data_IF_261946555985
#
_entry.id   IF_261946555985
#
_cell.length_a   1.000
_cell.length_b   1.000
_cell.length_c   1.000
_cell.angle_alpha   90.00
_cell.angle_beta   90.00
_cell.angle_gamma   90.00
#
_symmetry.space_group_name_H-M   'P 1'
#
loop_
_entity.id
_entity.type
_entity.pdbx_description
1 polymer ?
#
# COMPACT_ATOMS: atom_id res chain seq x y z
N UNK A 1 2.44 -13.31 -7.63
CA UNK A 1 2.19 -11.71 -7.16
C UNK A 1 1.74 -10.95 -8.59
N UNK A 2 1.38 -10.20 -8.60
CA UNK A 2 0.68 -9.15 -9.43
C UNK A 2 1.21 -7.46 -9.57
N UNK A 3 1.21 -6.65 -10.53
CA UNK A 3 1.51 -5.22 -10.43
C UNK A 3 0.11 -4.73 -10.33
N UNK A 4 0.13 -3.65 -9.66
CA UNK A 4 -1.42 -3.13 -9.71
C UNK A 4 -1.03 -1.49 -10.29
N UNK A 5 -1.75 -1.51 -11.11
CA UNK A 5 -2.58 0.14 -11.58
C UNK A 5 -3.39 0.73 -11.12
N UNK A 6 -4.29 1.46 -10.76
CA UNK A 6 -5.42 1.94 -10.64
C UNK A 6 -5.62 3.23 -10.82
N UNK A 7 -6.97 3.79 -11.34
CA UNK A 7 -6.99 5.08 -11.79
C UNK A 7 -6.10 5.29 -13.03
N UNK A 8 -6.04 4.47 -13.68
CA UNK A 8 -5.07 4.78 -15.25
C UNK A 8 -5.95 5.20 -15.80
N UNK A 9 -5.61 6.34 -16.19
CA UNK A 9 -6.40 7.37 -17.19
C UNK A 9 -5.53 7.64 -18.81
N UNK A 10 -5.63 6.75 -19.24
CA UNK A 10 -5.12 7.15 -20.77
C UNK A 10 -5.56 7.31 -22.05
N UNK A 11 -5.50 9.12 -21.52
CA UNK A 11 -5.58 9.84 -22.70
C UNK A 11 -4.57 9.68 -23.31
N UNK A 12 -3.49 9.58 -23.35
CA UNK A 12 -2.50 9.84 -24.27
C UNK A 12 -1.46 8.06 -24.55
N UNK A 13 -0.39 8.08 -25.21
CA UNK A 13 0.41 6.61 -24.92
C UNK A 13 1.24 6.60 -23.63
N UNK A 14 1.37 5.94 -22.74
CA UNK A 14 2.01 5.76 -21.62
C UNK A 14 2.92 4.67 -21.84
N UNK A 15 4.05 4.33 -21.32
CA UNK A 15 4.81 3.27 -20.87
C UNK A 15 5.01 3.89 -19.41
N UNK A 16 4.58 2.52 -19.06
CA UNK A 16 4.64 1.83 -17.09
C UNK A 16 5.60 0.64 -17.72
N UNK A 17 7.10 1.01 -16.88
CA UNK A 17 7.88 0.19 -16.57
C UNK A 17 7.76 -0.53 -15.67
N UNK A 18 7.31 -1.89 -15.05
CA UNK A 18 7.01 -2.88 -13.96
C UNK A 18 8.09 -3.68 -13.85
N UNK A 19 8.08 -3.52 -12.66
CA UNK A 19 8.65 -4.15 -11.75
C UNK A 19 7.64 -5.41 -10.80
N UNK A 20 7.87 -6.40 -11.23
CA UNK A 20 6.92 -7.70 -10.46
C UNK A 20 7.78 -8.69 -10.06
N UNK A 21 7.74 -8.84 -8.74
CA UNK A 21 8.38 -10.37 -8.29
C UNK A 21 7.80 -10.72 -7.51
N UNK A 22 8.18 -11.53 -6.08
CA UNK A 22 7.49 -11.81 -5.00
C UNK A 22 6.63 -10.77 -4.24
N UNK A 23 6.81 -9.54 -4.16
CA UNK A 23 6.15 -8.59 -3.65
C UNK A 23 5.33 -7.72 -4.17
N UNK A 24 4.32 -7.47 -3.47
CA UNK A 24 2.86 -6.65 -4.58
C UNK A 24 2.60 -5.51 -3.74
N UNK A 25 2.60 -4.20 -4.27
CA UNK A 25 1.87 -3.04 -3.61
C UNK A 25 0.10 -3.31 -4.10
N UNK A 26 -0.81 -3.83 -2.94
CA UNK A 26 -2.00 -3.82 -3.56
C UNK A 26 -3.09 -3.07 -3.04
N UNK A 27 -4.23 -2.26 -3.84
CA UNK A 27 -4.83 -1.70 -3.57
C UNK A 27 -4.04 -0.48 -3.10
N UNK A 28 -3.10 0.28 -3.61
CA UNK A 28 -3.08 1.50 -3.63
C UNK A 28 -3.78 3.04 -3.62
N UNK A 29 -4.03 3.35 -2.75
CA UNK A 29 -5.59 4.83 -2.69
C UNK A 29 -4.35 5.96 -2.44
N UNK A 30 -4.77 7.19 -2.93
CA UNK A 30 -3.73 8.04 -2.75
C UNK A 30 -4.82 9.32 -2.03
N UNK A 31 -4.63 10.40 -1.30
CA UNK A 31 -5.16 11.11 -0.85
C UNK A 31 -4.61 12.54 -0.39
N UNK A 32 -4.79 13.71 -0.18
CA UNK A 32 -4.09 14.48 0.19
C UNK A 32 -4.35 15.20 1.67
N UNK A 33 -3.99 15.57 2.40
CA UNK A 33 -4.89 16.43 3.48
C UNK A 33 -5.51 17.46 3.04
N UNK A 34 -6.59 17.30 3.63
CA UNK A 34 -7.63 19.16 3.22
C UNK A 34 -6.71 20.13 4.02
N UNK A 35 -6.77 21.38 3.65
CA UNK A 35 -6.00 22.56 4.33
C UNK A 35 -4.49 22.66 3.62
N UNK A 36 -3.96 23.59 4.23
CA UNK A 36 -2.69 24.41 3.66
C UNK A 36 -1.28 23.61 4.35
N UNK A 37 -1.74 21.58 4.50
CA UNK A 37 -0.75 21.03 4.37
C UNK A 37 0.33 20.43 3.43
N UNK A 38 1.38 19.91 3.70
CA UNK A 38 2.08 19.48 2.28
C UNK A 38 2.53 17.98 3.10
N UNK A 39 1.38 17.31 3.16
CA UNK A 39 1.14 16.20 3.15
C UNK A 39 0.15 15.65 2.30
N UNK A 40 1.05 13.85 2.19
CA UNK A 40 0.58 13.17 0.51
C UNK A 40 0.33 12.10 1.54
N UNK A 41 -1.20 11.00 1.84
CA UNK A 41 -0.92 9.50 2.07
C UNK A 41 -0.82 8.65 0.62
N UNK A 42 -0.89 7.25 1.38
CA UNK A 42 -1.23 6.37 0.21
C UNK A 42 -1.37 5.33 1.49
N UNK A 43 -2.63 4.50 0.95
CA UNK A 43 -2.92 3.46 1.43
C UNK A 43 -2.91 2.23 0.41
N UNK A 44 -2.09 1.08 1.02
CA UNK A 44 -1.93 0.13 0.39
C UNK A 44 -1.81 -1.26 1.17
N UNK A 45 -1.98 -2.79 0.56
CA UNK A 45 -2.07 -3.90 1.37
C UNK A 45 -0.40 -4.32 0.70
N UNK A 46 0.83 -4.13 1.32
CA UNK A 46 2.00 -5.35 1.38
C UNK A 46 1.68 -6.65 1.10
N UNK A 47 2.02 -7.20 0.28
CA UNK A 47 1.77 -8.83 0.29
C UNK A 47 2.70 -9.56 -0.36
N UNK A 48 3.32 -10.43 0.59
CA UNK A 48 4.89 -11.17 -0.17
C UNK A 48 4.55 -12.86 -0.26
N UNK A 49 4.81 -13.03 -1.33
CA UNK A 49 4.48 -14.59 -2.23
C UNK A 49 4.81 -15.82 -1.10
N UNK A 50 6.09 -15.92 -0.64
CA UNK A 50 6.51 -16.51 0.53
C UNK A 50 5.27 -16.54 1.52
N UNK A 51 5.08 -15.60 1.68
CA UNK A 51 4.05 -15.15 3.23
C UNK A 51 2.59 -15.82 2.49
N UNK A 52 2.14 -15.75 1.35
CA UNK A 52 0.72 -15.80 0.93
C UNK A 52 1.06 -17.42 0.91
N UNK A 53 2.09 -18.23 0.34
CA UNK A 53 2.11 -19.92 0.49
C UNK A 53 2.02 -20.48 2.00
N UNK A 54 2.46 -19.84 3.14
CA UNK A 54 2.68 -20.33 4.44
C UNK A 54 1.99 -18.46 5.37
N UNK A 55 0.53 -18.52 5.61
CA UNK A 55 0.80 -17.27 6.13
C UNK A 55 0.67 -17.18 7.70
N UNK A 56 1.34 -15.85 8.42
CA UNK A 56 1.22 -15.73 9.75
C UNK A 56 -0.26 -16.14 10.75
N UNK A 57 -0.55 -16.70 11.23
CA UNK A 57 -1.81 -16.36 11.61
C UNK A 57 -1.84 -16.73 13.06
N UNK A 58 -2.79 -15.29 13.48
CA UNK A 58 -2.68 -14.78 14.87
C UNK A 58 -3.38 -14.26 15.13
N UNK A 59 -4.05 -14.09 16.91
CA UNK A 59 -4.81 -12.78 17.28
C UNK A 59 -4.21 -11.90 17.50
N UNK A 60 -4.53 -10.75 17.60
CA UNK A 60 -4.05 -9.43 17.75
C UNK A 60 -4.70 -8.35 18.12
N UNK A 61 -4.81 -7.33 19.16
CA UNK A 61 -5.48 -6.36 19.68
C UNK A 61 -5.56 -5.24 18.84
N UNK A 62 -6.63 -4.81 18.34
CA UNK A 62 -6.07 -3.67 17.41
C UNK A 62 -7.61 -2.73 18.11
N UNK A 63 -6.89 -1.35 18.76
CA UNK A 63 -8.18 -0.26 19.17
C UNK A 63 -9.01 -1.18 20.46
N UNK A 64 -8.63 -1.90 21.08
CA UNK A 64 -9.32 -2.76 22.16
C UNK A 64 -10.11 -3.70 21.64
N UNK A 65 -10.15 -3.97 20.33
CA UNK A 65 -10.90 -5.41 19.42
C UNK A 65 -9.84 -6.46 19.36
N UNK A 66 -9.77 -7.70 19.91
CA UNK A 66 -9.51 -9.04 19.22
C UNK A 66 -9.49 -9.22 17.60
N UNK A 67 -8.85 -9.42 17.06
CA UNK A 67 -9.16 -9.62 15.69
C UNK A 67 -7.80 -10.59 15.22
N UNK A 68 -8.74 -11.69 14.22
CA UNK A 68 -7.92 -12.67 13.52
C UNK A 68 -7.38 -11.76 12.52
N UNK A 69 -5.76 -12.33 12.31
CA UNK A 69 -4.97 -11.52 11.17
C UNK A 69 -4.42 -12.76 10.51
N UNK A 70 -4.84 -12.34 9.23
CA UNK A 70 -3.78 -13.16 8.15
C UNK A 70 -2.63 -12.21 7.60
N UNK A 71 -1.71 -12.51 7.97
CA UNK A 71 -0.35 -11.87 8.11
C UNK A 71 0.20 -12.38 6.80
N UNK A 72 0.62 -11.96 5.22
CA UNK A 72 1.09 -12.22 4.47
C UNK A 72 2.33 -11.30 3.78
N UNK A 73 2.50 -10.07 5.21
CA UNK A 73 3.41 -8.70 4.43
C UNK A 73 4.82 -8.82 4.57
N UNK A 74 5.70 -8.27 4.04
CA UNK A 74 6.81 -8.23 4.22
C UNK A 74 7.13 -7.55 5.35
N UNK A 75 8.48 -7.81 5.82
CA UNK A 75 8.81 -6.84 6.88
C UNK A 75 9.71 -5.59 6.45
N UNK A 76 9.04 -4.83 7.32
CA UNK A 76 9.25 -2.87 6.68
C UNK A 76 9.53 -2.18 7.55
N UNK A 77 10.65 -1.15 7.31
CA UNK A 77 10.87 0.16 8.18
C UNK A 77 11.03 0.91 7.55
N UNK A 78 11.20 2.20 8.17
CA UNK A 78 10.94 3.47 6.93
C UNK A 78 12.41 3.64 5.95
N UNK A 79 13.22 2.91 6.03
CA UNK A 79 13.83 2.80 4.28
C UNK A 79 13.16 1.80 3.50
N UNK A 80 12.68 1.31 3.83
CA UNK A 80 12.14 0.27 3.18
C UNK A 80 10.84 0.79 2.24
N UNK A 81 10.13 1.92 2.82
CA UNK A 81 8.57 2.91 1.68
C UNK A 81 9.53 3.54 1.01
N UNK A 82 9.57 3.68 -0.49
CA UNK A 82 9.64 4.83 -1.14
C UNK A 82 9.07 4.94 -2.34
N UNK A 83 8.85 6.44 -2.10
CA UNK A 83 7.52 7.40 -3.59
C UNK A 83 7.95 7.95 -4.46
N UNK A 84 7.68 8.15 -5.48
CA UNK A 84 7.64 9.11 -6.62
C UNK A 84 6.51 10.05 -6.99
N UNK A 85 6.57 11.22 -7.05
CA UNK A 85 5.57 11.70 -8.42
C UNK A 85 5.88 12.07 -9.40
N UNK A 86 5.24 11.36 -10.59
CA UNK A 86 6.26 11.83 -11.84
C UNK A 86 7.12 11.60 -12.10
N UNK A 87 7.84 10.54 -11.28
CA UNK A 87 9.32 10.23 -11.31
C UNK A 87 10.02 10.87 -10.60
N UNK A 88 9.59 12.41 -9.87
CA UNK A 88 10.35 12.94 -9.05
C UNK A 88 10.30 12.08 -6.90
N UNK A 89 11.20 11.79 -6.87
CA UNK A 89 11.25 11.16 -5.29
C UNK A 89 11.06 12.14 -4.57
N UNK A 90 9.65 11.46 -3.44
CA UNK A 90 8.94 12.17 -1.91
C UNK A 90 9.55 11.56 -1.28
N UNK A 91 9.73 12.63 -0.15
CA UNK A 91 10.36 11.50 1.24
C UNK A 91 8.92 11.58 2.21
N UNK A 92 9.07 10.03 2.24
CA UNK A 92 8.11 9.38 3.88
C UNK A 92 8.64 10.30 5.39
N UNK A 93 7.65 10.99 5.60
CA UNK A 93 6.91 11.33 6.78
C UNK A 93 7.23 10.24 7.90
N UNK A 94 6.19 9.32 7.62
CA UNK A 94 6.28 8.24 8.66
C UNK A 94 4.86 7.39 8.11
N UNK A 95 5.26 5.80 8.66
CA UNK A 95 4.06 5.08 8.19
C UNK A 95 3.46 4.15 9.19
N UNK A 96 2.28 3.81 9.15
CA UNK A 96 1.89 2.91 10.22
C UNK A 96 0.79 2.03 9.52
N UNK A 97 0.50 0.82 10.64
CA UNK A 97 0.01 -0.11 10.42
C UNK A 97 -1.76 -0.29 10.32
N UNK A 98 -2.63 -0.18 9.41
CA UNK A 98 -3.92 -0.52 9.78
C UNK A 98 -4.14 -1.94 9.43
N UNK A 99 -5.86 -2.27 9.95
CA UNK A 99 -6.25 -3.46 9.63
C UNK A 99 -7.20 -3.95 8.88
N UNK A 100 -7.36 -4.17 8.15
CA UNK A 100 -8.77 -4.07 6.80
C UNK A 100 -9.34 -5.42 7.16
N UNK A 101 -10.70 -5.13 7.44
CA UNK A 101 -11.34 -7.05 7.10
C UNK A 101 -11.72 -7.35 5.81
N UNK A 102 -10.87 -8.70 6.09
CA UNK A 102 -11.23 -9.52 4.93
C UNK A 102 -12.37 -10.55 4.75
N UNK A 103 -12.21 -11.72 3.98
CA UNK A 103 -13.47 -12.75 4.00
C UNK A 103 -12.90 -13.10 4.84
N UNK A 104 -13.70 -15.18 5.30
CA UNK A 104 -12.96 -15.77 5.92
C UNK A 104 -11.71 -16.37 6.47
N UNK A 105 -11.42 -15.89 7.55
CA UNK A 105 -10.10 -16.49 8.13
C UNK A 105 -9.97 -18.46 7.39
N UNK A 106 -11.25 -18.83 6.98
CA UNK A 106 -11.07 -20.14 6.88
C UNK A 106 -11.13 -20.69 5.35
N UNK A 107 -10.97 -19.86 4.58
CA UNK A 107 -10.82 -20.29 3.14
C UNK A 107 -9.87 -20.72 2.34
N UNK A 108 -8.95 -21.58 3.22
CA UNK A 108 -7.74 -22.53 3.13
C UNK A 108 -8.00 -23.33 3.89
N UNK A 109 -6.37 -24.60 3.95
CA UNK A 109 -6.21 -25.87 4.70
C UNK A 109 -5.71 -25.43 5.59
N UNK A 110 -6.20 -25.89 6.85
CA UNK A 110 -5.16 -25.59 8.14
C UNK A 110 -5.32 -24.29 9.08
N UNK A 111 -6.29 -23.52 8.49
CA UNK A 111 -6.95 -22.52 9.71
C UNK A 111 -6.85 -22.41 10.92
N UNK A 112 -6.46 -22.15 12.04
CA UNK A 112 -6.27 -22.27 13.06
C UNK A 112 -7.81 -21.32 14.37
N UNK A 113 -8.21 -20.67 12.86
CA UNK A 113 -9.30 -19.94 13.54
C UNK A 113 -10.26 -20.84 13.40
N UNK A 114 -11.80 -20.53 13.93
CA UNK A 114 -13.33 -20.64 13.89
C UNK A 114 -13.68 -20.47 12.29
N UNK A 115 -14.48 -21.53 12.04
CA UNK A 115 -15.06 -21.19 10.61
C UNK A 115 -15.94 -19.87 10.01
N UNK A 116 -16.13 -18.94 10.90
CA UNK A 116 -17.16 -18.15 11.22
C UNK A 116 -16.06 -16.80 10.89
N UNK A 117 -14.85 -17.53 11.58
CA UNK A 117 -14.00 -15.93 12.29
C UNK A 117 -13.54 -15.07 10.65
N UNK A 118 -14.16 -13.47 10.91
CA UNK A 118 -13.58 -12.84 9.86
C UNK A 118 -12.38 -12.58 10.09
N UNK A 119 -11.62 -12.35 8.86
CA UNK A 119 -9.92 -12.06 8.82
C UNK A 119 -9.56 -10.34 8.65
N UNK A 120 -9.03 -9.98 9.34
CA UNK A 120 -8.30 -9.11 9.02
C UNK A 120 -6.70 -9.00 8.49
N UNK A 121 -6.54 -8.34 7.68
CA UNK A 121 -4.58 -8.57 6.78
C UNK A 121 -4.25 -6.85 7.14
N UNK A 122 -3.24 -7.14 7.37
CA UNK A 122 -2.49 -5.99 7.89
C UNK A 122 -2.77 -4.83 6.07
N UNK A 123 -2.20 -3.60 6.38
CA UNK A 123 -2.87 -2.94 5.35
C UNK A 123 -1.61 -1.14 6.03
N UNK A 124 -0.57 -0.41 5.38
CA UNK A 124 0.08 0.47 5.32
C UNK A 124 0.05 1.52 5.01
N UNK A 125 -0.51 2.33 5.94
CA UNK A 125 -0.71 3.99 5.20
C UNK A 125 0.79 4.37 5.76
N UNK A 126 1.11 4.92 4.45
CA UNK A 126 2.17 5.99 4.60
C UNK A 126 1.91 7.33 4.29
N UNK A 127 2.37 8.47 5.29
CA UNK A 127 2.08 9.55 4.97
C UNK A 127 3.72 10.35 4.39
N UNK A 128 3.76 10.64 2.92
CA UNK A 128 4.90 11.24 2.11
C UNK A 128 4.56 13.26 2.10
N UNK A 129 5.59 13.74 2.03
CA UNK A 129 6.02 15.10 2.03
C UNK A 129 5.62 15.49 0.67
N UNK A 130 4.35 16.12 0.29
CA UNK A 130 4.21 16.78 -0.93
C UNK A 130 4.45 17.87 -1.59
N UNK A 131 5.40 17.84 -3.01
CA UNK A 131 5.69 18.90 -3.38
C UNK A 131 4.68 19.92 -3.71
N UNK A 132 4.95 21.12 -4.34
CA UNK A 132 4.07 21.65 -5.06
C UNK A 132 3.67 21.12 -6.13
N UNK A 133 2.61 20.88 -6.57
CA UNK A 133 2.37 20.40 -7.61
C UNK A 133 1.66 21.09 -9.14
N UNK A 134 1.50 21.29 -10.11
CA UNK A 134 0.85 21.78 -10.94
C UNK A 134 -0.47 21.23 -11.26
N UNK A 135 -1.19 22.33 -11.68
CA UNK A 135 -2.97 21.50 -11.87
C UNK A 135 -3.00 20.71 -12.78
N UNK A 136 -3.53 19.76 -12.54
CA UNK A 136 -3.59 18.03 -13.36
C UNK A 136 -3.66 17.16 -12.46
N UNK A 137 -2.98 15.98 -13.54
CA UNK A 137 -2.66 15.02 -13.25
C UNK A 137 -1.67 14.28 -12.79
N UNK A 138 -1.07 13.66 -11.78
CA UNK A 138 -0.04 13.07 -11.45
C UNK A 138 -0.06 11.69 -11.16
N UNK A 139 1.01 11.01 -11.87
CA UNK A 139 1.11 9.31 -11.15
C UNK A 139 1.96 9.30 -9.72
N UNK A 140 0.96 8.82 -8.76
CA UNK A 140 2.45 8.20 -7.50
C UNK A 140 2.66 6.66 -7.72
N UNK A 141 3.87 6.38 -7.58
CA UNK A 141 4.61 5.18 -7.58
C UNK A 141 4.92 5.10 -6.64
N UNK A 142 4.63 3.94 -5.69
CA UNK A 142 5.30 3.34 -4.41
C UNK A 142 6.17 2.20 -4.52
N UNK A 143 7.26 2.37 -4.01
CA UNK A 143 8.27 1.14 -4.20
C UNK A 143 8.27 0.69 -2.55
N UNK A 144 8.13 -0.73 -2.61
CA UNK A 144 8.56 -1.35 -1.45
C UNK A 144 9.57 -2.58 -1.51
N UNK A 145 10.60 -2.82 -0.02
CA UNK A 145 11.20 -3.89 -0.16
C UNK A 145 11.42 -4.45 1.08
N UNK A 146 11.01 -5.77 0.92
CA UNK A 146 11.20 -6.28 2.22
C UNK A 146 12.62 -6.22 2.81
N UNK A 147 12.65 -5.97 4.41
CA UNK A 147 13.92 -5.79 4.90
C UNK A 147 14.71 -6.48 5.42
N UNK A 148 14.26 -8.10 5.23
CA UNK A 148 14.98 -9.37 5.65
C UNK A 148 15.68 -10.03 4.30
N UNK A 149 14.69 -10.51 3.18
CA UNK A 149 15.63 -10.76 2.00
C UNK A 149 15.63 -9.83 0.83
N UNK A 150 15.78 -8.59 0.85
CA UNK A 150 15.64 -7.40 -0.28
C UNK A 150 15.03 -7.25 -0.99
N UNK A 151 13.62 -8.44 -1.10
CA UNK A 151 12.42 -8.27 -2.44
C UNK A 151 12.24 -7.06 -2.57
N UNK A 152 11.81 -6.73 -3.80
CA UNK A 152 10.93 -5.43 -4.42
C UNK A 152 9.34 -5.44 -4.86
N UNK A 153 8.76 -4.54 -4.50
CA UNK A 153 7.45 -4.78 -5.23
C UNK A 153 7.44 -3.40 -5.65
N UNK A 154 6.52 -3.25 -6.18
CA UNK A 154 5.66 -2.17 -6.60
C UNK A 154 4.58 -1.37 -7.13
N UNK A 155 3.67 -0.40 -7.20
CA UNK A 155 2.37 -0.25 -7.23
C UNK A 155 2.33 1.14 -7.55
N UNK A 156 1.27 1.66 -8.64
CA UNK A 156 1.40 2.96 -8.88
C UNK A 156 -0.16 3.14 -8.77
N UNK A 157 -0.72 4.46 -9.04
CA UNK A 157 -1.68 5.08 -8.94
C UNK A 157 -1.69 6.19 -9.24
N UNK A 158 -2.91 6.76 -10.28
CA UNK A 158 -3.35 8.42 -10.39
C UNK A 158 -3.83 9.30 -9.44
N UNK A 159 -3.75 10.64 -9.55
CA UNK A 159 -4.51 11.40 -8.76
C UNK A 159 -4.79 12.70 -9.42
N UNK A 160 -5.03 13.88 -9.26
CA UNK A 160 -5.47 15.31 -9.55
C UNK A 160 -4.73 16.15 -8.82
N UNK A 161 -4.47 17.51 -9.22
CA UNK A 161 -4.07 18.39 -8.48
C UNK A 161 -4.97 19.10 -8.85
N UNK A 162 -5.62 20.22 -8.33
CA UNK A 162 -5.94 21.56 -8.07
C UNK A 162 -4.83 22.60 -8.60
N UNK A 163 -5.18 23.95 -8.89
CA UNK A 163 -4.80 25.10 -9.24
C UNK A 163 -3.70 25.76 -7.70
N UNK A 164 -4.06 25.07 -6.06
CA UNK A 164 -3.28 25.77 -5.04
C UNK A 164 -2.53 24.76 -4.96
N UNK A 165 -2.05 23.10 -6.26
CA UNK A 165 -1.56 21.94 -5.92
C UNK A 165 -1.97 21.01 -4.53
N UNK A 166 -3.31 21.50 -4.46
CA UNK A 166 -4.34 20.56 -3.39
C UNK A 166 -4.67 19.40 -3.96
N UNK A 167 -4.96 18.01 -4.13
CA UNK A 167 -6.08 17.65 -4.70
C UNK A 167 -6.32 16.44 -4.23
N UNK A 168 -7.80 15.95 -5.21
CA UNK A 168 -8.80 14.68 -4.89
C UNK A 168 -8.77 14.22 -6.24
#
# INVERSE_FOLDING_TARGET
>A
MEFWGWNLQLTENQTINIAFDTIEVYSLSVWASNGGSRSLFAAFRPMHLAAAQLPRLYYKNVDGISKAITDITPTLTNSDIQASIDGEPISLIDFHWSYEQTGQCSAGKESPFPAEELCSMPMVIAQFRKPILAPGKHLLRVRIQDHLSGVIGEGITHFSSNSIGLGF
#
